data_IF_531654796626
#
_entry.id   IF_531654796626
#
_cell.length_a   1.000
_cell.length_b   1.000
_cell.length_c   1.000
_cell.angle_alpha   90.00
_cell.angle_beta   90.00
_cell.angle_gamma   90.00
#
_symmetry.space_group_name_H-M   'P 1'
#
loop_
_entity.id
_entity.type
_entity.pdbx_description
1 polymer ?
#
# COMPACT_ATOMS: atom_id res chain seq x y z
N UNK A 1 -8.77 2.76 4.89
CA UNK A 1 -9.52 1.67 4.11
C UNK A 1 -9.48 0.24 4.19
N UNK A 2 -11.07 -0.81 4.52
CA UNK A 2 -10.91 -1.93 4.59
C UNK A 2 -10.60 -2.72 3.02
N UNK A 3 -9.93 -3.60 3.45
CA UNK A 3 -9.14 -4.35 2.13
C UNK A 3 -10.15 -4.83 0.92
N UNK A 4 -11.38 -5.11 0.86
CA UNK A 4 -12.42 -4.89 0.10
C UNK A 4 -12.94 -3.81 -0.65
N UNK A 5 -12.81 -2.79 -0.55
CA UNK A 5 -13.09 -1.69 -0.73
C UNK A 5 -11.59 -0.79 -1.86
N UNK A 6 -10.68 -1.54 -1.52
CA UNK A 6 -9.49 -0.83 -2.36
C UNK A 6 -9.64 -0.73 -3.74
N UNK A 7 -10.07 -1.54 -4.72
CA UNK A 7 -10.48 -1.47 -6.26
C UNK A 7 -11.53 -0.26 -6.43
N UNK A 8 -12.61 -0.28 -5.60
CA UNK A 8 -13.60 0.35 -5.33
C UNK A 8 -13.18 2.31 -5.22
N UNK A 9 -11.77 2.35 -4.66
CA UNK A 9 -11.26 3.57 -4.50
C UNK A 9 -9.88 4.12 -5.32
N UNK A 10 -9.85 2.85 -5.94
CA UNK A 10 -8.37 3.23 -6.53
C UNK A 10 -7.90 4.45 -7.29
N UNK A 11 -8.76 4.80 -7.67
CA UNK A 11 -8.87 6.47 -8.24
C UNK A 11 -8.59 7.67 -7.49
N UNK A 12 -8.42 7.06 -5.88
CA UNK A 12 -7.96 8.46 -4.95
C UNK A 12 -6.62 7.90 -4.71
N UNK A 13 -5.86 6.79 -4.99
CA UNK A 13 -4.66 7.06 -5.07
C UNK A 13 -3.83 7.47 -6.00
N UNK A 14 -2.64 7.84 -5.77
CA UNK A 14 -1.89 8.43 -6.48
C UNK A 14 -0.39 7.66 -6.42
N UNK A 15 0.35 7.73 -7.53
CA UNK A 15 1.82 7.71 -7.55
C UNK A 15 2.46 7.92 -6.56
N UNK A 16 3.79 7.37 -5.58
CA UNK A 16 3.90 8.55 -5.05
C UNK A 16 3.38 8.39 -3.69
N UNK A 17 1.83 8.08 -3.20
CA UNK A 17 1.11 8.01 -2.01
C UNK A 17 2.03 7.11 -1.05
N UNK A 18 2.10 7.26 0.41
CA UNK A 18 2.50 6.28 1.15
C UNK A 18 1.35 5.63 1.60
N UNK A 19 1.87 3.96 1.84
CA UNK A 19 0.34 2.96 1.88
C UNK A 19 1.23 2.44 3.12
N UNK A 20 0.48 2.04 4.41
CA UNK A 20 0.52 1.46 5.27
C UNK A 20 -0.63 0.30 5.34
N UNK A 21 0.15 -0.95 5.28
CA UNK A 21 -1.06 -1.70 5.80
C UNK A 21 -1.51 -2.15 6.91
N UNK A 22 -2.74 -1.92 7.23
CA UNK A 22 -2.77 -2.29 8.73
C UNK A 22 -3.25 -3.83 9.04
N UNK A 23 -3.23 -4.10 10.22
CA UNK A 23 -3.31 -5.55 10.38
C UNK A 23 -3.89 -5.96 12.05
N UNK A 24 -4.15 -7.19 11.70
CA UNK A 24 -5.19 -7.74 13.30
C UNK A 24 -4.60 -8.03 13.98
N UNK A 25 -3.11 -7.85 14.30
CA UNK A 25 -2.63 -8.43 15.18
C UNK A 25 -2.45 -7.56 16.23
N UNK A 26 -2.72 -7.83 18.03
CA UNK A 26 -3.08 -7.73 18.83
C UNK A 26 -2.01 -6.59 19.15
N UNK A 27 -2.10 -5.66 19.51
CA UNK A 27 -0.86 -4.34 19.68
C UNK A 27 -0.61 -3.83 18.79
N UNK A 28 -1.07 -4.13 17.61
CA UNK A 28 0.29 -3.68 16.52
C UNK A 28 -0.98 -3.49 15.57
N UNK A 29 -0.84 -1.78 15.02
CA UNK A 29 -1.53 -1.02 14.16
C UNK A 29 -1.36 -1.02 13.02
N UNK A 30 -0.11 -1.59 12.20
CA UNK A 30 0.72 -1.56 10.55
C UNK A 30 1.55 -2.47 10.83
N UNK A 31 0.90 -3.49 10.27
CA UNK A 31 2.63 -4.89 9.71
C UNK A 31 4.08 -4.03 8.48
N UNK A 32 3.59 -3.30 7.60
CA UNK A 32 4.20 -2.89 6.59
C UNK A 32 3.81 -1.91 6.15
N UNK A 33 5.11 -0.81 5.12
CA UNK A 33 4.65 0.24 4.50
C UNK A 33 5.62 0.18 2.81
N UNK A 34 4.86 1.33 1.95
CA UNK A 34 5.39 1.08 0.82
C UNK A 34 4.96 2.09 0.23
N UNK A 35 5.30 2.39 -0.71
CA UNK A 35 5.11 3.60 -2.05
C UNK A 35 4.06 2.92 -3.22
N UNK A 36 3.02 4.00 -3.62
CA UNK A 36 1.98 3.10 -4.48
C UNK A 36 2.71 3.60 -5.86
N UNK A 37 2.65 2.78 -6.71
CA UNK A 37 2.73 2.78 -8.24
C UNK A 37 1.68 2.53 -9.41
N UNK A 38 1.03 3.18 -9.95
CA UNK A 38 0.36 2.62 -11.17
C UNK A 38 1.51 1.91 -12.13
N UNK A 39 1.11 0.66 -12.30
CA UNK A 39 2.03 0.07 -13.62
C UNK A 39 1.05 -0.64 -14.36
N UNK A 40 0.96 -0.42 -15.66
CA UNK A 40 0.03 -0.85 -16.91
C UNK A 40 -1.39 -1.38 -16.29
N UNK A 41 -1.78 0.54 -15.69
CA UNK A 41 -3.06 0.68 -15.26
C UNK A 41 -3.94 -0.02 -14.37
N UNK A 42 -2.76 -0.33 -13.21
CA UNK A 42 -3.42 -1.47 -11.95
C UNK A 42 -2.68 -0.96 -11.05
N UNK A 43 -2.96 -0.72 -10.22
CA UNK A 43 -2.38 -0.29 -8.52
C UNK A 43 -1.17 -1.03 -7.64
N UNK A 44 0.25 -1.02 -7.85
CA UNK A 44 0.70 -2.09 -7.54
C UNK A 44 1.68 -1.11 -6.37
N UNK A 45 2.76 -1.56 -6.06
CA UNK A 45 3.99 -0.82 -5.00
C UNK A 45 5.30 -0.96 -5.04
N UNK A 46 6.05 0.04 -4.43
CA UNK A 46 7.70 -0.18 -3.95
C UNK A 46 7.88 -0.56 -2.88
N UNK A 47 8.33 -1.62 -2.08
CA UNK A 47 8.35 -1.66 -1.15
C UNK A 47 9.82 -2.91 -0.66
N UNK A 48 10.80 -2.20 0.26
CA UNK A 48 11.62 -3.11 0.84
C UNK A 48 11.17 -4.44 1.12
N UNK A 49 11.32 -5.51 1.07
CA UNK A 49 10.82 -6.52 0.80
C UNK A 49 11.84 -7.95 1.40
N UNK A 50 11.91 -8.34 2.86
CA UNK A 50 12.37 -8.59 3.54
C UNK A 50 12.92 -10.41 3.14
N UNK A 51 11.80 -10.61 2.67
CA UNK A 51 12.01 -12.26 1.01
C UNK A 51 13.34 -12.01 0.62
N UNK A 52 13.33 -10.55 -0.20
CA UNK A 52 14.04 -10.73 -1.64
C UNK A 52 15.21 -9.91 -0.91
N UNK A 53 15.40 -9.14 -0.04
CA UNK A 53 16.29 -8.49 0.63
C UNK A 53 16.72 -7.51 -0.49
N UNK A 54 15.92 -6.68 -0.45
CA UNK A 54 15.81 -5.75 -1.89
C UNK A 54 14.54 -4.66 -1.61
N UNK A 55 14.69 -4.04 -2.46
CA UNK A 55 13.16 -2.58 -3.26
C UNK A 55 13.10 -3.27 -4.22
N UNK A 56 11.62 -3.81 -4.04
CA UNK A 56 11.45 -4.48 -5.31
C UNK A 56 9.84 -3.36 -5.43
N UNK A 57 9.51 -3.85 -7.16
CA UNK A 57 7.86 -3.82 -7.27
C UNK A 57 7.38 -4.96 -7.05
N UNK A 58 5.81 -4.94 -6.55
CA UNK A 58 5.21 -5.84 -6.23
C UNK A 58 4.86 -6.45 -7.39
N UNK A 59 4.88 -7.61 -7.43
CA UNK A 59 4.57 -8.91 -8.39
C UNK A 59 3.45 -8.72 -8.68
N UNK A 60 2.17 -8.69 -7.73
CA UNK A 60 1.10 -8.94 -8.16
C UNK A 60 0.35 -7.08 -7.68
N UNK A 61 -0.62 -6.99 -8.02
CA UNK A 61 -1.60 -6.11 -7.42
C UNK A 61 -1.98 -5.86 -6.20
N UNK A 62 -1.77 -4.32 -5.61
CA UNK A 62 -2.27 -4.23 -4.34
C UNK A 62 -3.37 -4.87 -3.95
N UNK A 63 -4.66 -4.95 -4.32
CA UNK A 63 -5.68 -5.71 -3.62
C UNK A 63 -5.47 -6.77 -3.42
N UNK A 64 -4.93 -7.71 -4.53
CA UNK A 64 -4.36 -9.55 -4.53
C UNK A 64 -3.14 -9.77 -3.79
N UNK A 65 -2.23 -8.88 -3.92
CA UNK A 65 -1.18 -8.94 -2.71
C UNK A 65 -2.15 -9.05 -1.13
N UNK A 66 -2.80 -8.20 -0.87
CA UNK A 66 -3.58 -7.93 0.19
C UNK A 66 -4.71 -9.22 0.67
N UNK A 67 -5.30 -9.51 -0.36
CA UNK A 67 -6.25 -10.81 -0.68
C UNK A 67 -5.49 -12.00 -0.09
N UNK A 68 -4.17 -12.23 -0.30
CA UNK A 68 -3.31 -13.57 0.61
C UNK A 68 -2.95 -13.42 1.86
N UNK A 69 -3.05 -12.07 2.04
CA UNK A 69 -2.64 -12.10 3.32
C UNK A 69 -4.03 -12.07 4.71
N UNK A 70 -4.01 -13.22 5.44
CA UNK A 70 -4.92 -13.28 6.49
C UNK A 70 -5.42 -12.13 7.78
N UNK A 71 -3.82 -11.66 7.64
CA UNK A 71 -3.77 -11.06 9.13
C UNK A 71 -4.14 -9.16 8.77
N UNK A 72 -4.10 -9.16 7.85
CA UNK A 72 -3.85 -7.95 6.90
C UNK A 72 -5.18 -7.34 6.39
N UNK A 73 -6.14 -6.15 7.36
CA UNK A 73 -7.52 -5.69 7.11
C UNK A 73 -7.86 -4.62 6.08
N UNK A 74 -6.46 -4.19 5.77
CA UNK A 74 -6.35 -2.91 5.04
C UNK A 74 -5.32 -1.71 4.68
N UNK A 75 -5.51 -0.29 4.04
CA UNK A 75 -4.71 0.11 4.31
C UNK A 75 -5.20 1.82 4.85
N UNK A 76 -3.97 2.43 5.07
CA UNK A 76 -3.78 3.99 5.19
C UNK A 76 -3.06 4.39 4.30
N UNK A 77 -3.76 5.17 3.44
CA UNK A 77 -2.79 6.40 2.44
C UNK A 77 -2.43 7.71 2.59
N UNK A 78 -1.22 8.18 2.64
CA UNK A 78 -1.01 9.35 2.70
C UNK A 78 -0.28 10.26 1.87
N UNK A 79 -0.55 11.37 1.51
CA UNK A 79 0.00 11.59 0.27
C UNK A 79 1.17 13.06 1.27
N UNK A 80 2.45 13.05 1.13
CA UNK A 80 3.09 14.41 1.14
C UNK A 80 2.32 15.40 0.52
N UNK A 81 2.40 16.55 1.60
CA UNK A 81 2.24 17.82 1.18
C UNK A 81 3.61 18.62 1.58
N UNK A 82 4.11 19.03 0.53
CA UNK A 82 5.14 19.94 0.39
C UNK A 82 4.51 21.14 0.53
N UNK A 83 4.99 22.09 1.29
CA UNK A 83 4.41 23.58 1.26
C UNK A 83 4.45 24.41 0.26
N UNK A 84 3.96 25.25 -0.35
CA UNK A 84 4.74 26.38 -1.23
C UNK A 84 5.61 26.93 -0.32
N UNK A 85 6.66 27.03 -0.85
CA UNK A 85 7.89 28.30 -0.49
C UNK A 85 7.07 29.72 -0.70
N UNK A 86 7.05 29.95 0.11
CA UNK A 86 6.47 31.66 -0.08
C UNK A 86 7.31 32.76 -0.76
#
# INVERSE_FOLDING_TARGET
MKKDQIEANVDKIKDGDLVAFTTTIDGLDVSHVAIAVFSNGRLHFYHASSSKKKVVLSENPMSEYLAGMKKNDGVLVARVHFGSEQ
#
